data_IF_157194087822
#
_entry.id   IF_157194087822
#
_cell.length_a   1.000
_cell.length_b   1.000
_cell.length_c   1.000
_cell.angle_alpha   90.00
_cell.angle_beta   90.00
_cell.angle_gamma   90.00
#
_symmetry.space_group_name_H-M   'P 1'
#
loop_
_entity.id
_entity.type
_entity.pdbx_description
1 polymer ?
#
# COMPACT_ATOMS: atom_id res chain seq x y z
N UNK A 1 35.12 14.54 -23.93
CA UNK A 1 33.67 13.57 -23.59
C UNK A 1 34.22 11.96 -23.25
N UNK A 2 35.12 11.54 -23.23
CA UNK A 2 35.63 10.03 -22.71
C UNK A 2 36.03 10.12 -21.34
N UNK A 3 36.49 10.73 -20.76
CA UNK A 3 36.50 11.31 -19.28
C UNK A 3 35.16 11.68 -18.50
N UNK A 4 33.83 11.88 -19.15
CA UNK A 4 32.99 11.97 -18.66
C UNK A 4 32.30 10.87 -18.77
N UNK A 5 32.36 10.00 -19.40
CA UNK A 5 31.87 8.86 -19.76
C UNK A 5 32.36 7.66 -18.52
N UNK A 6 33.39 8.30 -18.59
CA UNK A 6 34.12 7.51 -17.66
C UNK A 6 34.23 7.54 -16.32
N UNK A 7 33.49 9.00 -15.66
CA UNK A 7 33.05 9.32 -14.07
C UNK A 7 31.45 9.06 -14.35
N UNK A 8 30.88 8.90 -15.47
CA UNK A 8 29.32 8.15 -15.06
C UNK A 8 29.11 7.13 -15.34
N UNK A 9 30.13 6.07 -15.76
CA UNK A 9 30.35 4.67 -15.13
C UNK A 9 30.98 4.72 -14.15
N UNK A 10 31.70 5.27 -13.66
CA UNK A 10 32.79 4.91 -12.33
C UNK A 10 31.09 5.63 -11.05
N UNK A 11 30.43 6.10 -11.31
CA UNK A 11 28.87 6.72 -10.44
C UNK A 11 28.37 5.52 -10.51
N UNK A 12 27.94 4.81 -11.46
CA UNK A 12 26.86 3.60 -11.70
C UNK A 12 27.62 2.60 -11.43
N UNK A 13 28.49 2.74 -10.59
CA UNK A 13 29.39 0.63 -10.24
C UNK A 13 29.50 0.93 -8.77
N UNK A 14 28.94 2.06 -8.11
CA UNK A 14 29.14 2.51 -6.48
C UNK A 14 27.69 2.36 -5.66
N UNK A 15 26.43 1.18 -5.71
CA UNK A 15 25.47 0.92 -5.12
C UNK A 15 25.80 -0.51 -4.74
N UNK A 16 27.19 -1.42 -4.29
CA UNK A 16 27.28 -2.94 -3.97
C UNK A 16 27.54 -2.49 -2.87
N UNK A 17 28.27 -1.73 -2.22
CA UNK A 17 28.92 -1.61 -0.79
C UNK A 17 28.15 -0.41 0.35
N UNK A 18 27.18 -0.94 0.67
CA UNK A 18 26.28 -0.11 1.63
C UNK A 18 25.20 -1.16 2.79
N UNK A 19 25.01 -2.57 2.49
CA UNK A 19 23.93 -3.07 2.94
C UNK A 19 24.96 -3.31 4.01
N UNK A 20 25.44 -2.61 4.80
CA UNK A 20 26.26 -3.21 5.87
C UNK A 20 25.94 -2.61 7.45
N UNK A 21 25.38 -1.18 7.22
CA UNK A 21 25.11 0.44 8.33
C UNK A 21 23.89 0.49 8.23
N UNK A 22 22.74 0.32 8.11
CA UNK A 22 21.76 0.00 8.43
C UNK A 22 20.95 -0.81 10.26
N UNK A 23 21.84 -1.77 10.39
CA UNK A 23 21.31 -2.49 11.55
C UNK A 23 21.56 -1.20 12.67
N UNK A 24 20.56 -0.82 12.81
CA UNK A 24 20.65 0.05 14.01
C UNK A 24 19.28 0.68 14.38
N UNK A 25 18.70 0.01 14.93
CA UNK A 25 17.08 0.06 14.92
C UNK A 25 16.80 1.54 16.12
N UNK A 26 16.05 2.12 15.89
CA UNK A 26 15.85 3.59 16.63
C UNK A 26 15.60 2.88 17.89
N UNK A 27 16.14 2.75 18.68
CA UNK A 27 15.31 2.86 20.75
C UNK A 27 14.57 4.08 20.58
N UNK A 28 13.63 3.66 20.75
CA UNK A 28 12.53 5.05 21.18
C UNK A 28 12.27 4.69 22.72
N UNK A 29 13.47 5.59 23.01
CA UNK A 29 13.53 6.62 24.05
C UNK A 29 12.79 7.35 24.48
N UNK A 30 11.33 8.05 24.28
CA UNK A 30 10.35 9.34 24.91
C UNK A 30 9.56 8.66 25.18
N UNK A 31 9.53 8.20 26.45
CA UNK A 31 7.63 9.01 26.87
C UNK A 31 6.64 8.13 26.45
N UNK A 32 6.35 6.50 26.09
CA UNK A 32 5.39 6.12 26.31
C UNK A 32 4.58 5.18 27.91
N UNK A 33 3.88 5.22 28.86
CA UNK A 33 3.63 4.44 29.83
C UNK A 33 3.26 2.91 28.98
N UNK A 34 4.26 2.36 29.01
CA UNK A 34 4.02 0.87 28.35
C UNK A 34 2.97 0.11 29.24
N UNK A 35 1.62 -0.17 28.71
CA UNK A 35 0.81 -1.26 29.18
C UNK A 35 0.84 -2.39 28.18
N UNK A 36 1.29 -1.67 26.68
CA UNK A 36 1.05 -2.55 25.43
C UNK A 36 2.29 -3.70 25.01
N UNK A 37 3.57 -3.48 26.21
CA UNK A 37 4.52 -4.48 25.50
C UNK A 37 4.23 -6.23 26.18
N UNK A 38 2.38 -6.58 27.40
CA UNK A 38 2.74 -7.23 27.81
C UNK A 38 1.17 -8.22 26.76
N UNK A 39 0.77 -7.79 25.69
CA UNK A 39 -0.76 -8.10 25.28
C UNK A 39 -0.66 -7.61 23.27
N UNK A 40 -0.66 -9.12 22.92
CA UNK A 40 -0.13 -9.07 20.98
C UNK A 40 -1.45 -8.62 20.74
N UNK A 41 -1.20 -8.54 18.89
CA UNK A 41 -2.44 -7.86 18.76
C UNK A 41 -3.58 -9.47 18.57
N UNK A 42 -4.41 -9.26 17.54
CA UNK A 42 -5.38 -10.16 18.17
C UNK A 42 -4.79 -11.37 17.07
N UNK A 43 -4.56 -10.92 15.93
CA UNK A 43 -4.23 -11.80 14.50
C UNK A 43 -2.88 -12.76 14.72
N UNK A 44 -1.83 -11.79 15.92
CA UNK A 44 -0.88 -12.42 16.31
C UNK A 44 -1.02 -13.29 17.76
N UNK A 45 -1.85 -13.15 18.48
CA UNK A 45 -2.35 -14.22 19.54
C UNK A 45 -3.14 -15.12 19.20
N UNK A 46 -3.91 -15.21 17.93
CA UNK A 46 -4.76 -16.50 17.28
C UNK A 46 -4.46 -16.50 16.04
N UNK A 47 -3.76 -17.06 15.54
CA UNK A 47 -3.14 -17.09 14.32
C UNK A 47 -4.11 -18.64 13.91
N UNK A 48 -4.95 -17.89 12.76
CA UNK A 48 -5.98 -18.56 11.86
C UNK A 48 -5.47 -19.54 10.31
N UNK A 49 -5.22 -20.73 10.64
CA UNK A 49 -4.62 -21.05 9.06
C UNK A 49 -5.75 -22.04 8.50
N UNK A 50 -5.89 -21.84 7.12
CA UNK A 50 -6.26 -23.02 6.32
C UNK A 50 -5.65 -24.05 6.09
N UNK A 51 -5.79 -25.29 6.37
CA UNK A 51 -4.38 -26.31 6.24
C UNK A 51 -4.74 -27.04 4.76
N UNK A 52 -6.05 -27.61 4.82
CA UNK A 52 -6.72 -28.26 3.31
C UNK A 52 -8.46 -27.79 3.14
N UNK A 53 -8.23 -27.72 2.17
CA UNK A 53 -9.98 -27.60 1.71
C UNK A 53 -10.42 -28.47 0.29
N UNK A 54 -10.97 -29.40 0.80
CA UNK A 54 -11.28 -30.89 0.18
C UNK A 54 -12.31 -30.92 -0.57
N UNK A 55 -12.75 -31.49 -1.80
CA UNK A 55 -14.30 -31.22 -1.80
C UNK A 55 -15.15 -31.78 -0.59
N UNK A 56 -15.03 -32.61 0.01
CA UNK A 56 -15.67 -33.01 1.55
C UNK A 56 -15.52 -32.39 2.56
N UNK A 57 -13.75 -32.01 2.96
CA UNK A 57 -13.92 -31.24 4.23
C UNK A 57 -13.18 -30.40 4.44
N UNK A 58 -13.12 -28.75 5.03
CA UNK A 58 -12.54 -27.79 5.01
C UNK A 58 -12.01 -28.25 6.28
N UNK A 59 -10.45 -27.89 6.48
CA UNK A 59 -9.61 -28.15 7.87
C UNK A 59 -9.18 -26.63 8.24
N UNK A 60 -9.55 -26.01 9.18
CA UNK A 60 -9.17 -24.82 10.14
C UNK A 60 -8.36 -25.40 10.92
N UNK A 61 -7.07 -24.68 10.94
CA UNK A 61 -6.29 -24.52 12.51
C UNK A 61 -6.25 -23.54 13.34
N UNK A 62 -6.58 -23.07 14.28
CA UNK A 62 -6.25 -22.07 15.13
C UNK A 62 -4.92 -22.49 15.71
N UNK A 63 -3.84 -21.62 15.87
CA UNK A 63 -3.03 -21.38 16.80
C UNK A 63 -2.99 -20.30 17.73
N UNK A 64 -3.86 -20.73 19.14
CA UNK A 64 -3.24 -19.87 20.16
C UNK A 64 -1.41 -19.66 21.08
N UNK A 65 -1.62 -18.36 21.06
CA UNK A 65 -0.13 -18.22 21.25
C UNK A 65 -0.05 -18.35 23.09
N UNK A 66 0.85 -18.84 23.58
CA UNK A 66 1.31 -19.67 24.77
C UNK A 66 0.28 -17.83 26.00
N UNK A 67 -0.50 -18.54 27.32
CA UNK A 67 -1.19 -17.31 28.19
C UNK A 67 -2.26 -16.47 27.21
N UNK A 68 -2.88 -17.06 25.85
CA UNK A 68 -4.07 -16.83 25.20
C UNK A 68 -4.90 -18.17 25.26
N UNK A 69 -6.42 -17.94 25.39
CA UNK A 69 -7.31 -19.09 25.01
C UNK A 69 -8.89 -18.63 24.40
N UNK A 70 -8.73 -19.51 23.47
CA UNK A 70 -10.07 -19.29 22.64
C UNK A 70 -11.17 -20.08 23.12
N UNK A 71 -12.69 -19.35 23.47
CA UNK A 71 -13.80 -20.04 23.61
C UNK A 71 -14.42 -20.65 22.94
N UNK A 72 -15.33 -21.86 23.14
CA UNK A 72 -15.51 -23.23 22.09
C UNK A 72 -17.02 -22.28 21.89
N UNK A 73 -17.89 -21.92 22.61
CA UNK A 73 -19.44 -21.29 22.29
C UNK A 73 -19.23 -19.72 21.84
N UNK A 74 -18.05 -19.43 21.09
CA UNK A 74 -18.14 -18.17 20.40
C UNK A 74 -17.36 -18.44 18.71
N UNK A 75 -17.36 -19.67 18.71
CA UNK A 75 -16.72 -19.71 17.37
C UNK A 75 -18.30 -19.82 15.89
N UNK A 76 -18.36 -18.96 15.30
CA UNK A 76 -19.69 -19.14 14.43
C UNK A 76 -19.27 -19.03 12.83
N UNK A 77 -19.88 -20.04 12.28
CA UNK A 77 -19.16 -20.52 10.86
C UNK A 77 -20.41 -20.01 9.67
N UNK A 78 -19.80 -18.45 9.13
CA UNK A 78 -20.71 -18.60 7.90
C UNK A 78 -20.68 -18.62 6.62
N UNK A 79 -21.57 -18.30 5.86
CA UNK A 79 -20.60 -18.40 4.28
C UNK A 79 -21.43 -17.55 3.35
N UNK A 80 -20.88 -16.72 2.74
CA UNK A 80 -21.15 -15.74 1.65
C UNK A 80 -21.11 -16.08 0.55
N UNK A 81 -22.03 -16.32 -0.22
CA UNK A 81 -23.43 -15.88 -0.01
C UNK A 81 -23.76 -16.89 0.49
N UNK A 82 -24.95 -17.10 1.43
CA UNK A 82 -25.64 -17.78 2.76
C UNK A 82 -26.44 -19.01 1.67
N UNK A 83 -26.31 -19.38 0.35
CA UNK A 83 -27.41 -20.02 -0.24
C UNK A 83 -26.15 -21.32 0.28
N UNK A 84 -25.20 -21.49 0.45
CA UNK A 84 -23.95 -22.67 0.57
C UNK A 84 -24.15 -22.81 2.20
N UNK A 85 -25.08 -24.09 2.14
CA UNK A 85 -25.53 -24.45 3.54
C UNK A 85 -24.08 -25.12 4.15
N UNK A 86 -23.06 -25.34 4.96
CA UNK A 86 -21.93 -25.93 5.55
C UNK A 86 -23.05 -27.13 6.26
N UNK A 87 -22.20 -28.62 6.37
CA UNK A 87 -22.11 -29.18 7.57
C UNK A 87 -22.15 -28.60 9.13
N UNK A 88 -23.00 -29.18 10.08
CA UNK A 88 -21.85 -29.06 11.37
C UNK A 88 -20.52 -29.13 11.59
N UNK A 89 -20.11 -27.88 11.97
CA UNK A 89 -18.92 -27.65 12.68
C UNK A 89 -18.35 -28.83 13.55
N UNK A 90 -17.15 -29.54 13.39
CA UNK A 90 -16.50 -30.57 14.09
C UNK A 90 -15.60 -30.12 14.98
N UNK A 91 -15.71 -29.39 16.24
CA UNK A 91 -15.04 -28.93 17.57
C UNK A 91 -14.52 -30.23 18.24
N UNK A 92 -13.56 -30.19 18.68
CA UNK A 92 -12.61 -31.22 19.56
C UNK A 92 -13.19 -31.05 20.93
N UNK A 93 -13.08 -31.54 21.74
CA UNK A 93 -13.20 -31.43 23.23
C UNK A 93 -12.24 -30.37 23.44
N UNK A 94 -12.69 -29.26 24.41
CA UNK A 94 -11.46 -28.30 25.16
C UNK A 94 -11.66 -28.72 26.52
N UNK A 95 -10.51 -27.64 27.27
CA UNK A 95 -10.71 -28.04 28.52
C UNK A 95 -11.47 -26.77 29.33
N UNK A 96 -12.12 -27.39 30.67
CA UNK A 96 -13.07 -26.57 30.87
C UNK A 96 -12.72 -25.96 32.25
N UNK A 97 -13.25 -24.18 31.71
CA UNK A 97 -12.42 -22.95 32.74
C UNK A 97 -13.58 -22.63 33.11
N UNK A 98 -13.79 -22.23 35.00
CA UNK A 98 -14.30 -21.13 35.09
C UNK A 98 -13.69 -19.50 35.04
N UNK A 99 -14.69 -18.84 34.53
CA UNK A 99 -13.93 -17.53 34.29
C UNK A 99 -15.02 -16.35 35.00
N UNK A 100 -14.66 -15.06 35.26
CA UNK A 100 -15.33 -14.22 35.65
C UNK A 100 -16.19 -13.43 34.51
N UNK A 101 -16.04 -13.59 33.40
CA UNK A 101 -16.88 -13.08 32.74
C UNK A 101 -18.43 -13.97 32.18
N UNK A 102 -17.80 -15.39 32.16
CA UNK A 102 -18.95 -16.42 31.39
C UNK A 102 -19.30 -17.36 32.83
N UNK A 103 -18.69 -17.78 33.43
CA UNK A 103 -18.47 -19.01 34.48
C UNK A 103 -17.82 -19.85 33.48
N UNK A 104 -18.95 -20.90 33.96
CA UNK A 104 -18.54 -22.14 33.64
C UNK A 104 -18.31 -22.41 31.57
N UNK A 105 -16.88 -22.58 31.08
CA UNK A 105 -16.68 -22.20 29.83
C UNK A 105 -16.30 -23.56 29.13
N UNK A 106 -15.79 -23.60 28.04
CA UNK A 106 -15.13 -24.78 27.53
C UNK A 106 -14.10 -23.94 26.44
N UNK A 107 -12.84 -23.65 26.93
CA UNK A 107 -11.94 -22.90 26.52
C UNK A 107 -10.33 -24.16 25.67
N UNK A 108 -9.55 -23.32 24.62
CA UNK A 108 -8.54 -23.71 23.91
C UNK A 108 -7.62 -23.11 24.41
N UNK A 109 -6.43 -23.60 24.82
CA UNK A 109 -5.46 -23.05 25.28
C UNK A 109 -3.91 -23.60 24.25
N UNK A 110 -4.48 -24.79 23.33
CA UNK A 110 -4.08 -25.27 22.30
C UNK A 110 -4.15 -24.83 20.84
N UNK A 111 -3.25 -25.90 20.45
CA UNK A 111 -3.26 -26.02 18.64
C UNK A 111 -4.95 -26.57 18.48
N UNK A 112 -6.19 -25.72 17.98
CA UNK A 112 -7.46 -26.23 17.25
C UNK A 112 -7.34 -26.49 16.05
N UNK A 113 -7.78 -27.49 16.03
CA UNK A 113 -8.29 -27.91 14.55
C UNK A 113 -9.89 -28.66 14.38
N UNK A 114 -10.34 -27.45 13.72
CA UNK A 114 -11.74 -27.63 12.95
C UNK A 114 -11.77 -28.48 11.78
N UNK A 115 -12.76 -29.19 11.65
CA UNK A 115 -13.27 -30.06 10.71
C UNK A 115 -14.78 -29.26 10.77
N UNK A 116 -15.02 -28.75 9.12
CA UNK A 116 -16.19 -28.39 8.63
C UNK A 116 -16.55 -29.36 7.25
N UNK A 117 -17.62 -30.04 7.24
CA UNK A 117 -18.28 -30.97 6.44
C UNK A 117 -18.83 -29.80 5.24
N UNK A 118 -18.26 -29.95 3.61
CA UNK A 118 -18.49 -29.22 2.83
C UNK A 118 -19.79 -30.07 2.18
N UNK A 119 -20.94 -29.58 1.71
CA UNK A 119 -21.88 -30.19 0.76
C UNK A 119 -21.09 -30.59 -0.26
N UNK A 120 -21.88 -31.73 -0.77
CA UNK A 120 -20.72 -32.22 -2.18
C UNK A 120 -21.78 -31.92 -3.23
N UNK A 121 -23.18 -30.82 -3.09
CA UNK A 121 -23.81 -30.64 -4.22
C UNK A 121 -23.14 -29.35 -4.47
N UNK A 122 -22.44 -28.25 -4.10
CA UNK A 122 -22.29 -27.19 -4.20
C UNK A 122 -20.72 -27.02 -3.95
N UNK A 123 -19.98 -27.54 -4.99
CA UNK A 123 -18.37 -27.20 -4.60
C UNK A 123 -17.99 -25.91 -5.98
N UNK A 124 -19.15 -25.10 -5.74
CA UNK A 124 -18.88 -23.45 -6.62
C UNK A 124 -17.64 -22.95 -5.23
N UNK A 125 -16.76 -21.71 -5.45
CA UNK A 125 -16.01 -20.90 -4.97
C UNK A 125 -16.71 -19.71 -4.02
N UNK A 126 -16.85 -20.01 -3.17
CA UNK A 126 -17.53 -19.03 -1.83
C UNK A 126 -16.34 -18.27 -0.79
N UNK A 127 -17.11 -17.44 0.00
CA UNK A 127 -16.01 -16.82 1.23
C UNK A 127 -16.67 -17.44 2.34
N UNK A 128 -15.77 -18.15 2.92
CA UNK A 128 -16.15 -18.64 4.38
C UNK A 128 -15.55 -17.63 5.61
N UNK A 129 -16.61 -17.13 6.62
CA UNK A 129 -17.06 -16.18 7.29
C UNK A 129 -16.69 -16.93 8.76
N UNK A 130 -15.79 -17.18 9.55
CA UNK A 130 -15.08 -17.29 10.75
C UNK A 130 -14.94 -16.48 11.59
N UNK A 131 -16.09 -16.76 12.77
CA UNK A 131 -15.95 -15.42 14.05
C UNK A 131 -15.73 -16.60 15.01
N UNK A 132 -15.00 -15.21 15.94
CA UNK A 132 -14.12 -16.16 16.92
C UNK A 132 -13.94 -15.33 17.95
N UNK A 133 -13.93 -15.67 19.32
CA UNK A 133 -13.39 -14.30 20.34
C UNK A 133 -12.90 -15.21 21.69
N UNK A 134 -11.30 -14.73 21.77
CA UNK A 134 -10.52 -15.57 23.06
C UNK A 134 -10.48 -14.44 24.04
N UNK A 135 -9.59 -14.80 24.93
CA UNK A 135 -8.84 -14.15 25.64
C UNK A 135 -7.40 -14.21 26.47
N UNK A 136 -6.59 -13.29 27.10
CA UNK A 136 -5.48 -13.39 27.63
C UNK A 136 -6.04 -13.81 28.96
N UNK A 137 -4.87 -14.89 29.73
CA UNK A 137 -4.89 -15.34 30.86
C UNK A 137 -4.80 -14.24 31.72
N UNK A 138 -4.04 -13.17 31.43
CA UNK A 138 -3.52 -11.81 32.16
C UNK A 138 -4.91 -11.17 32.41
N UNK A 139 -6.19 -11.22 32.17
CA UNK A 139 -7.24 -10.81 32.36
C UNK A 139 -7.85 -10.03 31.31
N UNK A 140 -7.61 -10.05 29.84
CA UNK A 140 -7.79 -9.19 28.93
C UNK A 140 -8.80 -10.06 28.25
N UNK A 141 -9.94 -9.63 27.38
CA UNK A 141 -10.83 -10.50 26.39
C UNK A 141 -10.95 -9.52 25.52
N UNK A 142 -10.69 -10.09 24.25
CA UNK A 142 -10.80 -9.50 22.85
C UNK A 142 -12.15 -9.07 22.29
N UNK A 143 -12.53 -8.28 22.00
CA UNK A 143 -13.95 -8.24 21.08
C UNK A 143 -14.24 -9.73 19.88
N UNK A 144 -15.27 -9.71 19.39
CA UNK A 144 -14.77 -11.14 18.93
C UNK A 144 -14.56 -10.67 17.45
N UNK A 145 -13.83 -11.35 16.65
CA UNK A 145 -12.92 -10.95 15.51
C UNK A 145 -13.59 -11.62 14.14
N UNK A 146 -13.85 -11.63 13.00
CA UNK A 146 -14.35 -12.44 11.80
C UNK A 146 -13.31 -12.41 10.85
N UNK A 147 -12.90 -13.53 10.53
CA UNK A 147 -11.87 -13.47 9.40
C UNK A 147 -12.10 -13.92 8.00
N UNK A 148 -12.23 -13.61 7.33
CA UNK A 148 -12.51 -13.65 5.52
C UNK A 148 -12.07 -15.19 4.77
N UNK A 149 -12.34 -16.05 4.40
CA UNK A 149 -11.30 -17.14 3.82
C UNK A 149 -11.85 -17.71 2.80
N UNK A 150 -11.37 -17.02 1.39
CA UNK A 150 -11.82 -17.74 0.25
C UNK A 150 -10.86 -19.29 -0.28
N UNK A 151 -12.90 -19.90 0.16
CA UNK A 151 -12.14 -21.53 -0.08
C UNK A 151 -12.60 -21.17 -2.13
N UNK A 152 -11.76 -22.04 -2.56
CA UNK A 152 -11.87 -22.52 -3.63
C UNK A 152 -12.85 -23.24 -4.02
N UNK A 153 -13.42 -23.19 -5.30
CA UNK A 153 -14.64 -24.18 -6.33
C UNK A 153 -13.51 -24.90 -6.40
N UNK A 154 -13.59 -26.08 -6.97
CA UNK A 154 -13.42 -27.39 -7.97
C UNK A 154 -13.13 -26.63 -9.07
N UNK A 155 -12.03 -26.82 -9.94
CA UNK A 155 -11.34 -25.51 -10.94
C UNK A 155 -12.83 -25.64 -12.19
N UNK A 156 -13.82 -25.27 -12.60
CA UNK A 156 -14.40 -25.09 -13.81
C UNK A 156 -14.26 -23.90 -13.98
N UNK A 157 -14.24 -23.90 -15.52
CA UNK A 157 -13.80 -23.20 -16.62
C UNK A 157 -14.61 -21.68 -16.88
N UNK A 158 -14.35 -20.61 -15.21
CA UNK A 158 -14.87 -19.52 -16.00
C UNK A 158 -14.74 -18.52 -15.21
N UNK A 159 -14.11 -17.23 -15.25
CA UNK A 159 -14.06 -16.34 -15.07
C UNK A 159 -14.30 -15.50 -13.55
N UNK A 160 -13.70 -15.02 -12.94
CA UNK A 160 -13.99 -13.46 -12.09
C UNK A 160 -12.80 -13.07 -11.83
N UNK A 161 -13.02 -11.64 -12.40
CA UNK A 161 -12.05 -10.78 -11.68
C UNK A 161 -11.51 -10.82 -10.41
N UNK A 162 -10.03 -10.93 -10.66
CA UNK A 162 -9.50 -11.22 -9.16
C UNK A 162 -8.22 -9.31 -10.21
N UNK A 163 -8.03 -8.69 -9.02
CA UNK A 163 -7.19 -7.31 -9.10
C UNK A 163 -5.76 -8.87 -8.24
N UNK A 164 -5.34 -9.21 -9.42
CA UNK A 164 -4.20 -10.34 -8.68
C UNK A 164 -2.89 -9.00 -8.65
N UNK A 165 -2.40 -9.11 -7.67
CA UNK A 165 -1.26 -9.17 -7.67
C UNK A 165 -0.57 -9.53 -8.95
N UNK A 166 0.34 -8.41 -9.64
CA UNK A 166 1.10 -9.43 -10.27
C UNK A 166 1.86 -10.61 -10.46
N UNK A 167 1.39 -12.09 -11.12
CA UNK A 167 2.32 -13.04 -10.92
C UNK A 167 2.60 -12.59 -12.43
N UNK A 168 3.67 -12.76 -12.53
CA UNK A 168 5.04 -12.77 -12.85
C UNK A 168 4.78 -13.62 -14.87
N UNK A 169 3.86 -13.03 -15.59
CA UNK A 169 3.79 -13.20 -16.89
C UNK A 169 3.31 -12.14 -17.97
N UNK A 170 4.76 -11.88 -18.56
CA UNK A 170 4.57 -10.12 -19.74
C UNK A 170 4.03 -10.43 -20.56
N UNK A 171 2.19 -10.19 -20.40
CA UNK A 171 1.66 -10.54 -21.17
C UNK A 171 1.69 -8.78 -22.34
N UNK A 172 1.85 -8.74 -23.18
CA UNK A 172 2.09 -7.60 -23.99
C UNK A 172 0.85 -6.74 -24.01
N UNK A 173 -0.07 -7.27 -23.48
CA UNK A 173 -1.34 -6.05 -23.01
C UNK A 173 -1.31 -5.62 -21.84
N UNK A 174 -0.30 -6.01 -20.92
CA UNK A 174 0.06 -4.84 -19.40
C UNK A 174 0.37 -3.91 -20.14
N UNK A 175 1.87 -4.48 -20.18
CA UNK A 175 2.72 -3.56 -21.18
C UNK A 175 1.96 -2.48 -22.13
N UNK A 176 1.01 -2.93 -22.67
CA UNK A 176 0.44 -1.96 -23.26
C UNK A 176 -0.84 -1.02 -22.86
N UNK A 177 -0.97 -1.29 -21.23
CA UNK A 177 -1.85 -0.63 -20.61
C UNK A 177 -1.28 0.17 -19.95
N UNK A 178 -0.04 -0.48 -18.78
CA UNK A 178 1.08 0.42 -18.51
C UNK A 178 1.14 1.98 -19.21
N UNK A 179 1.92 1.43 -20.28
CA UNK A 179 2.25 2.41 -21.47
C UNK A 179 1.24 4.11 -21.68
N UNK A 180 -0.08 3.25 -21.65
CA UNK A 180 -1.50 4.10 -22.79
C UNK A 180 -1.48 4.32 -20.83
N UNK A 181 -1.94 4.27 -19.88
CA UNK A 181 -1.68 4.58 -18.31
C UNK A 181 -1.09 5.93 -17.93
N UNK A 182 0.17 5.64 -18.26
CA UNK A 182 1.25 6.58 -18.30
C UNK A 182 1.19 7.67 -19.16
N UNK A 183 0.80 7.64 -20.58
CA UNK A 183 0.64 8.31 -21.27
C UNK A 183 -0.97 9.99 -21.13
N UNK A 184 -2.09 8.76 -20.44
CA UNK A 184 -2.96 9.14 -20.12
C UNK A 184 -3.01 10.32 -18.50
N UNK A 185 -2.07 9.89 -17.88
CA UNK A 185 -1.50 10.58 -16.94
C UNK A 185 -0.75 11.72 -17.32
N UNK A 186 0.31 12.30 -18.65
CA UNK A 186 0.63 13.34 -19.08
C UNK A 186 -0.58 14.61 -19.81
N UNK A 187 -1.58 14.03 -19.96
CA UNK A 187 -2.94 14.52 -20.35
C UNK A 187 -4.06 15.31 -18.84
N UNK A 188 -3.33 15.02 -17.47
CA UNK A 188 -3.80 15.20 -16.54
C UNK A 188 -3.67 16.77 -16.53
N UNK A 189 -4.63 17.33 -15.40
CA UNK A 189 -4.08 19.15 -15.79
C UNK A 189 -3.20 19.58 -15.02
N UNK A 190 -2.42 18.50 -14.36
CA UNK A 190 -1.34 19.07 -13.36
C UNK A 190 -0.06 19.08 -13.84
N UNK A 191 0.11 18.62 -15.47
CA UNK A 191 1.03 18.76 -16.57
C UNK A 191 1.32 20.13 -17.22
N UNK A 192 0.04 20.52 -17.89
CA UNK A 192 -0.25 21.32 -18.88
C UNK A 192 0.29 22.63 -18.37
N UNK A 193 0.51 23.10 -17.13
CA UNK A 193 1.06 24.28 -16.46
C UNK A 193 2.56 24.48 -16.59
N UNK A 194 2.89 23.16 -17.04
CA UNK A 194 4.70 22.98 -16.81
C UNK A 194 4.44 22.96 -18.40
N UNK A 195 3.95 22.74 -19.25
CA UNK A 195 4.52 22.93 -21.30
C UNK A 195 5.22 24.02 -21.15
N UNK A 196 4.56 24.93 -20.80
CA UNK A 196 5.34 26.12 -21.36
C UNK A 196 6.33 26.79 -20.98
N UNK A 197 6.84 26.34 -19.38
CA UNK A 197 8.07 26.39 -18.96
C UNK A 197 8.92 26.27 -19.77
N UNK A 198 8.78 24.35 -20.44
CA UNK A 198 9.60 23.55 -20.86
C UNK A 198 9.48 24.12 -22.28
N UNK A 199 8.58 24.65 -23.33
CA UNK A 199 8.93 25.49 -24.30
C UNK A 199 9.39 26.76 -24.08
N UNK A 200 8.92 27.55 -23.23
CA UNK A 200 10.25 28.60 -22.65
C UNK A 200 11.67 28.69 -22.65
N UNK A 201 12.39 27.59 -22.24
CA UNK A 201 13.37 26.96 -22.32
C UNK A 201 14.13 26.52 -23.15
N UNK A 202 13.62 25.28 -23.92
CA UNK A 202 13.71 24.81 -25.10
C UNK A 202 13.72 25.55 -26.76
N UNK A 203 13.10 26.81 -26.42
CA UNK A 203 12.78 27.67 -27.81
C UNK A 203 13.99 29.16 -27.63
N UNK A 204 14.42 29.18 -26.55
CA UNK A 204 15.59 29.91 -26.02
C UNK A 204 16.55 30.16 -26.08
N UNK A 205 16.79 28.70 -27.00
CA UNK A 205 18.55 29.12 -27.19
C UNK A 205 18.32 28.01 -28.43
N UNK A 206 19.34 28.19 -29.43
CA UNK A 206 20.00 27.39 -30.25
C UNK A 206 21.00 26.57 -29.62
N UNK A 207 20.65 25.60 -28.89
CA UNK A 207 21.53 24.91 -28.67
C UNK A 207 21.50 23.19 -28.79
N UNK A 208 23.03 23.19 -29.57
CA UNK A 208 23.27 22.02 -30.74
C UNK A 208 22.88 20.48 -30.08
N UNK A 209 22.08 19.52 -30.24
CA UNK A 209 21.84 18.36 -30.38
C UNK A 209 21.94 17.56 -28.77
N UNK A 210 23.25 17.33 -28.79
CA UNK A 210 23.96 16.73 -27.65
C UNK A 210 23.34 17.71 -26.48
N UNK A 211 23.15 18.78 -25.91
CA UNK A 211 23.13 19.65 -25.01
C UNK A 211 21.59 19.89 -24.34
N UNK A 212 20.52 19.49 -25.40
CA UNK A 212 19.34 19.89 -25.52
C UNK A 212 18.93 18.42 -24.97
N UNK A 213 19.90 16.95 -25.73
CA UNK A 213 19.35 15.77 -24.97
C UNK A 213 19.94 15.34 -23.60
N UNK A 214 21.45 15.86 -23.05
CA UNK A 214 21.49 15.95 -21.65
C UNK A 214 20.95 16.34 -20.71
N UNK A 215 20.19 17.44 -21.40
CA UNK A 215 19.02 18.32 -20.24
C UNK A 215 17.77 17.80 -19.95
N UNK A 216 17.17 17.00 -21.12
CA UNK A 216 16.61 16.32 -21.03
C UNK A 216 16.69 15.01 -19.84
N UNK A 217 17.87 14.45 -20.00
CA UNK A 217 18.10 13.22 -19.43
C UNK A 217 18.08 13.54 -18.32
N UNK A 218 18.87 14.62 -18.08
CA UNK A 218 19.09 14.77 -16.04
C UNK A 218 17.83 15.72 -15.57
N UNK A 219 16.81 15.52 -16.61
CA UNK A 219 15.25 15.81 -16.01
C UNK A 219 14.60 14.59 -15.38
N UNK A 220 14.43 13.57 -16.65
CA UNK A 220 13.70 12.56 -16.67
C UNK A 220 14.27 11.66 -15.62
N UNK A 221 15.84 11.03 -15.41
CA UNK A 221 16.42 10.56 -14.86
C UNK A 221 15.51 10.44 -12.87
N UNK A 222 15.92 11.32 -12.14
CA UNK A 222 15.50 11.59 -10.85
C UNK A 222 14.16 11.31 -10.70
N UNK A 223 13.41 12.33 -11.82
CA UNK A 223 11.68 11.95 -11.70
C UNK A 223 11.32 10.42 -12.18
N UNK A 224 11.97 9.94 -12.45
CA UNK A 224 11.85 8.27 -13.16
C UNK A 224 12.11 7.28 -11.96
N UNK A 225 13.37 7.85 -11.26
CA UNK A 225 14.20 7.63 -9.60
C UNK A 225 12.92 7.85 -8.55
N UNK A 226 12.24 8.95 -8.28
CA UNK A 226 11.87 9.14 -7.14
C UNK A 226 10.01 8.05 -8.04
N UNK A 227 9.54 7.92 -8.81
CA UNK A 227 8.25 7.19 -8.54
C UNK A 227 8.90 5.85 -8.80
N UNK A 228 9.65 4.96 -9.28
CA UNK A 228 10.07 3.98 -8.68
C UNK A 228 10.55 3.86 -7.54
N UNK A 229 11.25 4.53 -6.41
CA UNK A 229 11.11 4.35 -5.13
C UNK A 229 9.69 4.31 -4.18
N UNK A 230 8.52 5.19 -4.55
CA UNK A 230 7.79 5.69 -4.65
C UNK A 230 6.92 4.07 -4.65
N UNK A 231 6.82 4.00 -5.95
CA UNK A 231 5.75 2.49 -5.89
C UNK A 231 6.85 1.33 -5.11
N UNK A 232 7.90 1.09 -5.39
CA UNK A 232 8.49 0.36 -4.54
C UNK A 232 8.06 0.33 -2.91
N UNK A 233 7.90 1.88 -2.39
CA UNK A 233 7.71 1.84 -1.14
C UNK A 233 5.99 1.43 -0.78
N UNK A 234 5.04 2.11 -1.81
CA UNK A 234 3.67 1.67 -2.03
C UNK A 234 3.61 -0.02 -1.86
N UNK A 235 4.27 -0.56 -2.87
CA UNK A 235 4.23 -2.24 -2.76
C UNK A 235 4.47 -2.93 -1.64
N UNK A 236 5.69 -2.79 -1.15
CA UNK A 236 6.22 -3.13 0.14
C UNK A 236 5.50 -2.87 1.35
N UNK A 237 4.66 -1.47 1.11
CA UNK A 237 3.82 -0.85 2.88
C UNK A 237 2.20 -1.54 2.34
N UNK A 238 1.86 -1.56 1.29
CA UNK A 238 0.69 -1.41 0.86
C UNK A 238 -0.36 -2.79 1.30
N UNK A 239 0.79 -4.26 1.61
CA UNK A 239 -0.16 -5.06 1.83
C UNK A 239 -0.42 -5.33 3.02
N UNK A 240 0.45 -4.75 4.17
CA UNK A 240 0.56 -4.78 5.66
C UNK A 240 -0.28 -3.86 6.55
N UNK A 241 -0.20 -2.87 5.68
CA UNK A 241 -1.22 -1.69 6.41
C UNK A 241 -2.32 -0.90 6.27
N UNK A 242 -3.58 -1.41 4.95
CA UNK A 242 -4.91 -1.74 4.54
C UNK A 242 -4.81 0.37 4.55
N UNK A 243 -3.68 0.63 4.08
CA UNK A 243 -3.78 2.80 4.13
C UNK A 243 -4.72 2.91 2.89
N UNK A 244 -5.22 2.15 1.95
CA UNK A 244 -6.67 2.13 1.21
C UNK A 244 -7.33 2.77 1.71
N UNK A 245 -8.09 1.93 2.72
CA UNK A 245 -9.11 2.35 3.59
C UNK A 245 -9.06 3.75 4.84
N UNK A 246 -7.40 3.71 4.76
CA UNK A 246 -7.83 5.12 5.77
C UNK A 246 -7.53 6.34 5.37
N UNK A 247 -6.95 6.09 3.73
CA UNK A 247 -6.83 7.72 3.30
C UNK A 247 -8.23 7.93 2.76
N UNK A 248 -8.87 6.80 2.14
CA UNK A 248 -10.24 7.19 2.05
C UNK A 248 -11.42 7.30 3.05
N UNK A 249 -10.89 7.83 4.18
CA UNK A 249 -11.89 8.09 5.17
C UNK A 249 -12.18 9.75 4.87
N UNK A 250 -13.36 10.11 4.93
CA UNK A 250 -13.98 11.43 4.43
C UNK A 250 -13.77 12.61 5.22
N UNK A 251 -12.68 12.98 6.35
CA UNK A 251 -12.17 13.15 6.90
C UNK A 251 -10.92 14.00 6.22
N UNK A 252 -9.98 13.20 5.79
CA UNK A 252 -9.09 13.32 5.17
C UNK A 252 -9.13 14.00 3.23
N UNK A 253 -9.74 13.32 2.75
CA UNK A 253 -10.40 13.48 1.70
C UNK A 253 -10.38 15.14 1.18
N UNK A 254 -11.82 15.43 2.15
CA UNK A 254 -12.45 16.76 2.02
C UNK A 254 -11.36 17.95 2.34
N UNK A 255 -10.03 18.45 3.47
CA UNK A 255 -9.70 19.15 3.23
C UNK A 255 -8.44 19.36 2.10
N UNK A 256 -7.61 18.38 1.80
CA UNK A 256 -7.31 17.70 0.78
C UNK A 256 -8.11 18.07 -1.20
N UNK A 257 -9.18 17.96 -0.79
CA UNK A 257 -9.94 18.45 -1.73
C UNK A 257 -10.23 20.10 -2.20
N UNK A 258 -10.62 20.67 -0.72
CA UNK A 258 -10.53 22.29 -0.53
C UNK A 258 -9.64 22.96 -1.20
N UNK A 259 -8.70 22.56 -0.63
CA UNK A 259 -6.96 22.65 -1.38
C UNK A 259 -6.78 23.09 -2.76
N UNK A 260 -7.20 21.91 -3.47
CA UNK A 260 -7.44 21.83 -4.65
C UNK A 260 -8.22 22.83 -5.22
N UNK A 261 -8.73 22.81 -5.27
CA UNK A 261 -10.43 23.73 -5.21
C UNK A 261 -9.84 25.50 -5.26
N UNK A 262 -9.21 25.30 -4.00
CA UNK A 262 -8.58 26.86 -4.06
C UNK A 262 -7.81 27.00 -5.02
N UNK A 263 -6.79 26.50 -5.38
CA UNK A 263 -5.50 26.28 -6.80
C UNK A 263 -6.15 26.43 -7.81
N UNK A 264 -7.79 25.55 -7.82
CA UNK A 264 -8.26 25.59 -9.30
C UNK A 264 -8.92 27.06 -9.36
N UNK A 265 -9.48 27.67 -8.76
CA UNK A 265 -9.80 28.84 -8.35
C UNK A 265 -9.23 30.00 -8.69
N UNK A 266 -7.65 29.40 -8.24
CA UNK A 266 -6.61 30.65 -8.56
C UNK A 266 -6.59 30.70 -10.49
N UNK A 267 -6.37 29.27 -10.74
CA UNK A 267 -6.29 29.08 -11.95
C UNK A 267 -7.46 30.25 -13.07
N UNK A 268 -8.52 29.99 -12.65
CA UNK A 268 -9.63 31.12 -13.09
C UNK A 268 -9.73 32.26 -13.15
N UNK A 269 -8.38 33.26 -12.61
CA UNK A 269 -8.03 34.67 -12.51
C UNK A 269 -9.30 34.79 -11.45
N UNK A 270 -9.61 34.16 -10.95
CA UNK A 270 -10.69 35.06 -9.71
C UNK A 270 -9.48 35.45 -8.27
N UNK A 271 -8.50 35.25 -8.27
CA UNK A 271 -7.34 36.02 -7.74
C UNK A 271 -5.96 36.02 -8.62
N UNK A 272 -5.42 36.93 -8.89
CA UNK A 272 -4.38 37.19 -9.23
C UNK A 272 -3.68 37.30 -8.22
N UNK A 273 -2.92 36.27 -7.62
CA UNK A 273 -2.16 36.08 -6.98
C UNK A 273 -0.48 36.95 -7.39
N UNK A 274 -0.94 38.26 -7.48
CA UNK A 274 0.52 39.00 -7.67
C UNK A 274 1.40 39.07 -6.71
N UNK A 275 1.96 37.68 -6.71
CA UNK A 275 3.25 37.95 -5.78
C UNK A 275 3.87 39.32 -5.54
N UNK A 276 4.16 39.88 -4.39
CA UNK A 276 4.80 41.06 -4.05
C UNK A 276 5.99 41.28 -4.62
N UNK A 277 6.30 41.75 -5.83
CA UNK A 277 7.14 42.43 -6.76
C UNK A 277 8.63 41.84 -5.97
N UNK A 278 8.54 42.03 -4.36
CA UNK A 278 9.55 42.29 -3.56
C UNK A 278 10.50 40.42 -3.59
N UNK A 279 9.18 39.61 -3.25
CA UNK A 279 9.64 37.87 -3.17
C UNK A 279 9.96 37.62 -4.94
N UNK A 280 9.37 37.74 -5.80
CA UNK A 280 9.46 37.41 -7.06
C UNK A 280 10.45 38.37 -7.84
N UNK A 281 11.51 39.44 -7.65
CA UNK A 281 12.52 39.48 -7.49
C UNK A 281 13.49 38.90 -6.79
N UNK A 282 13.53 38.42 -5.98
CA UNK A 282 14.59 37.42 -4.76
C UNK A 282 14.70 36.34 -5.59
N UNK A 283 13.63 35.46 -5.96
CA UNK A 283 13.47 34.03 -6.43
C UNK A 283 13.69 34.48 -8.11
N UNK A 284 13.22 35.08 -8.16
CA UNK A 284 14.05 35.04 -9.67
C UNK A 284 15.56 35.29 -9.57
N UNK A 285 16.08 35.89 -9.05
CA UNK A 285 17.55 36.30 -8.92
C UNK A 285 18.19 35.15 -8.46
N UNK A 286 17.86 34.36 -7.41
CA UNK A 286 18.07 32.99 -7.23
C UNK A 286 18.10 32.31 -8.16
N UNK A 287 17.12 32.26 -8.66
CA UNK A 287 16.55 31.36 -10.43
C UNK A 287 17.33 31.54 -10.83
N UNK A 288 17.68 33.02 -11.66
CA UNK A 288 18.77 32.85 -12.42
C UNK A 288 20.70 33.07 -12.32
N UNK A 289 20.82 32.72 -10.91
CA UNK A 289 22.19 32.35 -10.34
C UNK A 289 21.98 30.75 -10.51
N UNK A 290 21.37 30.27 -10.51
CA UNK A 290 21.00 28.58 -11.62
C UNK A 290 20.32 28.72 -12.69
N UNK A 291 20.00 29.17 -13.64
CA UNK A 291 19.76 28.98 -14.61
C UNK A 291 21.11 29.65 -16.25
N UNK A 292 21.26 28.11 -16.46
CA UNK A 292 21.68 27.85 -17.66
C UNK A 292 22.93 26.70 -17.71
N UNK A 293 22.31 25.70 -17.42
CA UNK A 293 22.83 24.37 -17.61
C UNK A 293 23.36 23.58 -16.58
N UNK A 294 23.40 24.00 -15.43
CA UNK A 294 23.85 22.95 -14.26
C UNK A 294 22.63 21.74 -13.84
N UNK A 295 23.27 20.63 -14.43
CA UNK A 295 22.45 19.58 -14.03
C UNK A 295 21.77 19.10 -12.88
N UNK A 296 22.43 19.87 -11.88
CA UNK A 296 22.30 19.86 -10.47
C UNK A 296 20.58 20.73 -9.83
N UNK A 297 20.61 21.97 -10.87
CA UNK A 297 19.39 22.91 -10.95
C UNK A 297 18.27 21.95 -11.74
N UNK A 298 18.41 21.41 -12.36
CA UNK A 298 17.64 20.93 -12.97
C UNK A 298 17.05 19.52 -12.19
N UNK A 299 17.83 18.41 -11.63
CA UNK A 299 17.81 17.32 -11.03
C UNK A 299 16.73 18.17 -9.43
N UNK A 300 17.07 19.07 -8.69
CA UNK A 300 16.25 19.48 -7.66
C UNK A 300 14.90 20.02 -8.27
N UNK A 301 14.46 20.14 -9.16
CA UNK A 301 13.41 21.08 -9.92
C UNK A 301 12.64 19.85 -10.16
N UNK A 302 13.13 18.89 -10.31
CA UNK A 302 12.75 17.17 -10.77
C UNK A 302 11.93 17.06 -9.33
N UNK A 303 13.08 16.89 -8.54
CA UNK A 303 12.42 16.19 -7.30
C UNK A 303 11.21 16.95 -6.82
N UNK A 304 11.05 18.48 -6.63
CA UNK A 304 9.90 19.58 -5.80
C UNK A 304 9.06 19.08 -6.85
N UNK A 305 8.74 18.99 -8.51
CA UNK A 305 7.96 18.77 -8.94
C UNK A 305 6.85 17.61 -8.72
N UNK A 306 8.15 16.53 -8.85
CA UNK A 306 7.10 15.18 -8.28
C UNK A 306 6.69 14.77 -6.62
N UNK A 307 7.24 15.75 -5.69
CA UNK A 307 6.33 15.83 -4.67
C UNK A 307 4.72 16.91 -4.56
N UNK A 308 5.40 17.56 -5.47
CA UNK A 308 3.52 18.03 -5.70
C UNK A 308 2.67 18.01 -6.76
N UNK A 309 3.47 16.40 -7.91
CA UNK A 309 2.47 15.68 -8.83
C UNK A 309 2.05 14.75 -7.94
N UNK A 310 2.83 14.09 -6.77
CA UNK A 310 2.30 13.17 -5.89
C UNK A 310 1.00 13.11 -6.18
N UNK A 311 -0.22 14.10 -5.50
CA UNK A 311 -1.42 14.24 -4.78
C UNK A 311 -2.29 14.20 -6.34
N UNK A 312 -2.35 14.66 -7.31
CA UNK A 312 -2.66 14.14 -8.12
C UNK A 312 -2.69 13.02 -9.59
N UNK A 313 -1.37 12.04 -8.61
CA UNK A 313 -1.23 10.66 -9.80
C UNK A 313 -2.06 9.65 -8.43
N UNK A 314 -2.18 9.83 -7.14
CA UNK A 314 -2.33 9.14 -6.15
C UNK A 314 -3.85 8.44 -6.40
N UNK A 315 -4.78 9.24 -7.09
CA UNK A 315 -6.37 9.13 -7.75
C UNK A 315 -6.58 7.78 -8.65
N UNK A 316 -6.12 7.71 -9.07
CA UNK A 316 -6.14 6.88 -11.20
C UNK A 316 -4.92 5.35 -10.33
N UNK A 317 -3.93 5.77 -9.46
CA UNK A 317 -3.11 4.64 -8.62
C UNK A 317 -3.74 3.82 -7.90
N UNK A 318 -4.58 4.15 -6.90
CA UNK A 318 -5.97 3.88 -5.42
C UNK A 318 -6.97 3.02 -6.62
N UNK A 319 -7.60 3.36 -7.39
CA UNK A 319 -8.42 2.98 -8.16
C UNK A 319 -9.00 1.65 -8.39
#
# INVERSE_FOLDING_TARGET
MRRLLFVLCLLFTLPVMATGLLDSRPSATLGAINNSADFLPVREAFKLNLIDSTPETIKLRFVPTEGYYLYRHRFAFKTEPADIALGTAQLPAGEQKHDEYFGDVEVYHGILDVDIPRPTNDQRPFTLVVSYQGCADKGLCYPPETERLSIAGTPGPTATESTNAPATSWNWRDLALFFLAGLGLTFTPCVLPMLPILSGVVLRGQVGGLRGFSLSLAYVLPMAACFALLGALMGMFGAQLNLQARLQSVWVLVPFALFFGVFALAMFGVFELKLPQAISNRLDRVANRTQGGSLWGAAVLGVVSSLLVSPCVSAPLAG
#
